data_IF_181710724995
#
_entry.id   IF_181710724995
#
_cell.length_a   1.000
_cell.length_b   1.000
_cell.length_c   1.000
_cell.angle_alpha   90.00
_cell.angle_beta   90.00
_cell.angle_gamma   90.00
#
_symmetry.space_group_name_H-M   'P 1'
#
loop_
_entity.id
_entity.type
_entity.pdbx_description
1 polymer ?
#
# COMPACT_ATOMS: atom_id res chain seq x y z
N UNK A 1 9.88 28.82 -45.03
CA UNK A 1 8.74 29.44 -45.06
C UNK A 1 9.06 30.54 -45.74
N UNK A 2 7.98 30.75 -46.65
CA UNK A 2 7.69 32.22 -47.44
C UNK A 2 6.79 32.66 -47.05
N UNK A 3 7.10 34.46 -46.40
CA UNK A 3 5.99 34.99 -45.65
C UNK A 3 4.86 35.10 -46.47
N UNK A 4 3.69 34.97 -45.70
CA UNK A 4 2.58 35.60 -46.51
C UNK A 4 2.08 36.90 -46.80
N UNK A 5 1.73 37.01 -48.25
CA UNK A 5 1.36 37.99 -48.40
C UNK A 5 0.09 38.74 -48.68
N UNK A 6 -0.61 39.96 -48.53
CA UNK A 6 -1.47 40.06 -48.39
C UNK A 6 -0.87 41.40 -49.53
N UNK A 7 -1.92 41.77 -50.14
CA UNK A 7 -1.94 42.76 -51.35
C UNK A 7 -1.11 43.09 -51.66
N UNK A 8 0.94 42.20 -51.65
CA UNK A 8 1.56 42.37 -51.83
C UNK A 8 2.70 42.88 -51.25
N UNK A 9 2.23 43.28 -49.65
CA UNK A 9 3.13 43.28 -49.08
C UNK A 9 3.30 42.22 -47.81
N UNK A 10 4.82 41.87 -47.61
CA UNK A 10 4.59 40.89 -46.41
C UNK A 10 4.13 40.98 -45.42
N UNK A 11 3.23 39.85 -44.44
CA UNK A 11 2.72 40.09 -43.25
C UNK A 11 3.20 39.09 -42.72
N UNK A 12 3.35 39.36 -41.30
CA UNK A 12 3.35 38.20 -39.84
C UNK A 12 2.15 37.65 -39.93
N UNK A 13 2.40 36.62 -40.56
CA UNK A 13 1.17 35.29 -39.81
C UNK A 13 1.35 34.91 -37.90
N UNK A 14 0.54 35.16 -37.48
CA UNK A 14 0.69 34.63 -36.19
C UNK A 14 -0.46 33.54 -36.06
N UNK A 15 0.16 31.87 -36.57
CA UNK A 15 -0.32 31.07 -36.53
C UNK A 15 -0.19 30.41 -34.66
N UNK A 16 -1.27 29.66 -34.32
CA UNK A 16 -1.68 29.11 -33.08
C UNK A 16 -1.54 27.94 -33.35
N UNK A 17 -0.63 26.99 -33.29
CA UNK A 17 -0.74 25.11 -33.62
C UNK A 17 -1.53 25.09 -31.86
N UNK A 18 -2.94 24.52 -32.88
CA UNK A 18 -3.19 23.57 -31.40
C UNK A 18 -2.87 22.36 -30.78
N UNK A 19 -1.76 22.53 -29.96
CA UNK A 19 -1.36 21.32 -29.64
C UNK A 19 -2.43 20.63 -28.60
N UNK A 20 -2.64 19.74 -29.89
CA UNK A 20 -3.61 18.82 -28.89
C UNK A 20 -2.87 17.68 -27.97
N UNK A 21 -2.81 18.18 -26.90
CA UNK A 21 -2.35 16.83 -26.31
C UNK A 21 -2.93 15.47 -26.04
N UNK A 22 -2.78 14.57 -26.70
CA UNK A 22 -3.49 13.76 -26.34
C UNK A 22 -2.91 12.83 -25.66
N UNK A 23 -3.61 12.64 -23.93
CA UNK A 23 -3.27 12.18 -23.03
C UNK A 23 -3.57 10.56 -23.18
N UNK A 24 -2.55 9.64 -23.70
CA UNK A 24 -2.90 8.37 -24.18
C UNK A 24 -2.22 7.79 -23.20
N UNK A 25 -3.33 8.18 -22.01
CA UNK A 25 -2.79 7.07 -20.74
C UNK A 25 -4.16 6.55 -20.15
N UNK A 26 -4.61 5.55 -20.07
CA UNK A 26 -6.06 5.70 -19.24
C UNK A 26 -5.34 5.85 -17.42
N UNK A 27 -5.85 6.90 -17.09
CA UNK A 27 -5.96 7.38 -15.51
C UNK A 27 -5.99 6.06 -14.66
N UNK A 28 -5.11 5.66 -13.88
CA UNK A 28 -4.70 4.25 -13.31
C UNK A 28 -5.64 5.25 -12.12
N UNK A 29 -6.81 4.67 -11.80
CA UNK A 29 -7.10 5.30 -10.71
C UNK A 29 -6.48 4.29 -8.93
N UNK A 30 -5.73 5.34 -8.39
CA UNK A 30 -5.43 4.77 -6.95
C UNK A 30 -3.51 4.75 -7.49
N UNK A 31 -2.80 4.71 -8.66
CA UNK A 31 -1.63 5.17 -8.96
C UNK A 31 -1.18 6.78 -8.13
N UNK A 32 0.05 6.35 -8.13
CA UNK A 32 0.88 7.83 -7.61
C UNK A 32 2.04 8.05 -7.58
N UNK A 33 1.92 9.43 -8.93
CA UNK A 33 3.39 9.97 -9.58
C UNK A 33 4.03 10.20 -8.21
N UNK A 34 5.21 9.95 -8.74
CA UNK A 34 5.90 10.56 -7.78
C UNK A 34 7.40 11.98 -8.14
N UNK A 35 7.72 12.72 -7.48
CA UNK A 35 8.63 13.95 -7.72
C UNK A 35 9.81 13.47 -9.16
N UNK A 36 10.57 12.63 -9.26
CA UNK A 36 11.37 11.69 -9.89
C UNK A 36 10.30 11.47 -10.65
N UNK A 37 9.27 11.46 -11.20
CA UNK A 37 8.75 10.76 -12.62
C UNK A 37 8.26 9.21 -12.46
N UNK A 38 8.53 8.50 -11.30
CA UNK A 38 7.87 6.96 -11.16
C UNK A 38 7.20 6.90 -10.83
N UNK A 39 6.04 5.84 -11.24
CA UNK A 39 4.78 5.48 -10.57
C UNK A 39 4.63 4.19 -9.82
N UNK A 40 4.18 5.09 -8.51
CA UNK A 40 3.62 3.66 -7.62
C UNK A 40 2.18 3.44 -8.06
N UNK A 41 1.56 1.73 -8.38
CA UNK A 41 1.11 1.33 -8.54
C UNK A 41 0.66 0.33 -7.33
N UNK A 42 -0.84 0.24 -6.87
CA UNK A 42 -1.07 -0.76 -5.75
C UNK A 42 -0.81 -1.70 -5.91
N UNK A 43 -0.35 -2.67 -5.42
CA UNK A 43 -0.18 -4.47 -5.66
C UNK A 43 -2.08 -4.77 -5.79
N UNK A 44 -2.37 -4.50 -5.36
CA UNK A 44 -4.26 -5.23 -5.26
C UNK A 44 -5.04 -4.90 -6.58
N UNK A 45 -4.48 -3.79 -7.55
CA UNK A 45 -5.51 -3.51 -8.64
C UNK A 45 -3.71 -3.06 -10.21
N UNK A 46 -2.79 -3.59 -9.41
CA UNK A 46 -1.87 -3.35 -11.17
C UNK A 46 -2.40 -4.72 -12.22
N UNK A 47 -2.06 -4.05 -13.03
CA UNK A 47 -2.69 -5.46 -14.17
C UNK A 47 -1.41 -6.55 -14.05
N UNK A 48 -0.27 -6.25 -14.19
CA UNK A 48 0.85 -7.56 -13.92
C UNK A 48 1.32 -7.47 -12.75
N UNK A 49 1.25 -8.25 -11.70
CA UNK A 49 1.89 -8.29 -10.32
C UNK A 49 3.50 -8.61 -10.27
N UNK A 50 3.88 -7.94 -9.62
CA UNK A 50 5.12 -8.75 -9.10
C UNK A 50 5.28 -9.88 -8.96
N UNK A 51 6.57 -10.98 -10.21
CA UNK A 51 6.48 -11.98 -9.70
C UNK A 51 7.80 -12.38 -8.61
N UNK A 52 7.18 -13.31 -7.65
CA UNK A 52 8.31 -13.88 -6.73
C UNK A 52 9.16 -15.12 -7.66
N UNK A 53 10.53 -14.65 -7.30
CA UNK A 53 10.74 -16.34 -7.87
C UNK A 53 10.42 -17.53 -7.50
N UNK A 54 9.94 -18.88 -8.32
CA UNK A 54 9.34 -20.41 -8.33
C UNK A 54 7.55 -19.62 -8.60
N UNK A 55 6.91 -18.69 -8.81
CA UNK A 55 5.98 -18.40 -8.98
C UNK A 55 5.55 -17.79 -10.47
N UNK A 56 6.43 -18.19 -11.48
CA UNK A 56 6.31 -18.22 -12.88
C UNK A 56 5.32 -18.65 -13.71
N UNK A 57 4.89 -19.91 -13.23
CA UNK A 57 3.91 -20.83 -13.90
C UNK A 57 2.30 -21.02 -13.24
N UNK A 58 2.09 -19.66 -11.75
CA UNK A 58 0.95 -19.83 -10.55
C UNK A 58 -0.14 -19.41 -11.76
N UNK A 59 -1.41 -20.62 -11.35
CA UNK A 59 -2.48 -19.92 -11.72
C UNK A 59 -3.09 -18.81 -11.53
N UNK A 60 -2.62 -17.92 -10.04
CA UNK A 60 -2.76 -17.08 -9.47
C UNK A 60 -1.41 -16.49 -8.99
N UNK A 61 -0.36 -15.20 -9.48
CA UNK A 61 0.79 -14.89 -9.23
C UNK A 61 0.26 -13.89 -7.86
N UNK A 62 -0.97 -13.22 -7.66
CA UNK A 62 -1.11 -12.28 -6.55
C UNK A 62 -0.90 -14.06 -4.97
N UNK A 63 -1.50 -14.80 -5.07
CA UNK A 63 -1.26 -15.53 -4.17
C UNK A 63 -0.42 -16.61 -4.25
N UNK A 64 0.50 -16.66 -4.91
CA UNK A 64 1.79 -17.52 -4.89
C UNK A 64 2.72 -16.76 -4.41
N UNK A 65 3.23 -15.14 -4.87
CA UNK A 65 3.88 -14.03 -4.15
C UNK A 65 3.35 -14.07 -2.99
N UNK A 66 2.12 -14.04 -2.53
CA UNK A 66 1.87 -14.26 -0.81
C UNK A 66 2.34 -15.19 -0.09
N UNK A 67 2.11 -16.28 -0.57
CA UNK A 67 2.63 -17.71 0.01
C UNK A 67 4.35 -17.47 -0.16
N UNK A 68 4.76 -17.00 -1.24
CA UNK A 68 6.26 -17.51 -1.28
C UNK A 68 6.75 -16.37 0.10
N UNK A 69 6.60 -14.97 -0.26
CA UNK A 69 6.82 -14.26 0.61
C UNK A 69 6.57 -14.67 2.21
N UNK A 70 5.45 -15.18 3.10
CA UNK A 70 5.23 -16.14 3.58
C UNK A 70 6.56 -16.92 4.32
N UNK A 71 6.15 -17.66 3.08
CA UNK A 71 7.60 -19.10 3.67
C UNK A 71 8.94 -17.92 3.34
N UNK A 72 9.24 -17.30 3.05
CA UNK A 72 11.05 -16.77 3.24
C UNK A 72 10.68 -16.02 4.66
N UNK A 73 9.65 -15.46 5.24
CA UNK A 73 9.46 -14.96 6.53
C UNK A 73 10.07 -16.07 7.63
N UNK A 74 9.02 -17.36 7.46
CA UNK A 74 9.38 -18.17 8.12
C UNK A 74 10.03 -19.19 8.18
N UNK A 75 11.07 -19.28 6.78
CA UNK A 75 12.25 -19.85 6.46
C UNK A 75 13.06 -19.08 7.54
N UNK A 76 13.64 -17.92 7.07
CA UNK A 76 14.48 -16.84 7.74
C UNK A 76 14.28 -15.97 8.82
N UNK A 77 12.82 -16.28 9.86
CA UNK A 77 12.40 -15.84 11.11
C UNK A 77 13.87 -16.38 12.26
N UNK A 78 14.12 -15.46 12.68
CA UNK A 78 15.11 -16.19 14.46
C UNK A 78 14.38 -14.84 15.04
N UNK A 79 14.28 -15.34 16.46
CA UNK A 79 14.04 -14.46 17.21
C UNK A 79 15.15 -14.15 18.13
N UNK A 80 15.56 -12.27 18.63
CA UNK A 80 16.68 -12.23 18.82
C UNK A 80 16.77 -12.37 20.25
N UNK A 81 18.35 -12.70 20.96
CA UNK A 81 17.92 -13.80 22.16
C UNK A 81 18.22 -12.50 23.21
N UNK A 82 18.60 -11.19 22.82
CA UNK A 82 18.29 -10.42 23.95
C UNK A 82 17.01 -9.94 23.76
N UNK A 83 16.03 -9.87 22.98
CA UNK A 83 14.68 -9.40 22.93
C UNK A 83 14.03 -10.71 23.66
N UNK A 84 14.37 -11.88 23.67
CA UNK A 84 13.78 -12.85 24.69
C UNK A 84 13.89 -12.38 25.90
N UNK A 85 15.27 -12.18 26.41
CA UNK A 85 15.93 -12.24 27.64
C UNK A 85 15.07 -11.03 28.29
N UNK A 86 14.44 -10.33 27.07
CA UNK A 86 13.95 -9.36 27.92
C UNK A 86 12.83 -8.96 27.48
N UNK A 87 11.91 -10.13 27.70
CA UNK A 87 10.23 -10.27 26.84
C UNK A 87 9.91 -9.30 25.91
N UNK A 88 10.72 -8.90 25.13
CA UNK A 88 10.22 -7.84 24.23
C UNK A 88 9.25 -8.33 23.22
N UNK A 89 8.19 -8.33 22.71
CA UNK A 89 7.21 -9.11 21.77
C UNK A 89 6.48 -7.94 21.22
N UNK A 90 5.94 -8.36 19.84
CA UNK A 90 4.74 -7.42 19.72
C UNK A 90 4.62 -7.60 17.87
N UNK A 91 4.19 -6.47 16.66
CA UNK A 91 3.98 -6.56 15.88
C UNK A 91 4.78 -5.40 15.20
N UNK A 92 5.99 -5.88 14.01
CA UNK A 92 6.59 -5.00 13.44
C UNK A 92 5.97 -4.89 11.90
N UNK A 93 5.45 -3.62 11.94
CA UNK A 93 4.86 -3.35 10.61
C UNK A 93 5.95 -2.74 9.41
N UNK A 94 5.63 -3.36 8.61
CA UNK A 94 6.67 -2.98 7.25
C UNK A 94 6.24 -2.36 5.92
N UNK A 95 6.70 -1.80 5.54
CA UNK A 95 6.23 -1.05 4.35
C UNK A 95 7.45 -1.11 3.54
N UNK A 96 7.65 -1.77 1.78
CA UNK A 96 8.82 -1.78 1.13
C UNK A 96 8.18 -1.45 0.10
N UNK A 97 8.89 -1.13 -1.27
CA UNK A 97 8.90 -1.38 -2.86
C UNK A 97 9.44 -1.86 -3.54
N UNK A 98 8.54 -2.98 -4.40
CA UNK A 98 9.11 -3.70 -5.61
C UNK A 98 9.56 -2.60 -6.27
N UNK A 99 10.83 -2.16 -6.60
CA UNK A 99 11.35 -1.24 -7.61
C UNK A 99 10.89 -1.64 -9.18
N UNK A 100 11.20 -0.76 -10.10
CA UNK A 100 11.04 -1.03 -11.60
C UNK A 100 12.23 -2.12 -11.96
N UNK A 101 13.19 -2.29 -11.12
CA UNK A 101 14.08 -3.33 -11.73
C UNK A 101 13.80 -4.50 -11.19
N UNK A 102 12.65 -4.48 -9.98
CA UNK A 102 12.50 -5.94 -9.29
C UNK A 102 13.17 -5.79 -8.30
N UNK A 103 14.55 -4.84 -7.62
CA UNK A 103 14.67 -5.28 -5.96
C UNK A 103 14.09 -4.41 -5.12
N UNK A 104 14.35 -4.78 -3.89
CA UNK A 104 13.54 -4.21 -3.13
C UNK A 104 14.21 -2.84 -2.38
N UNK A 105 13.30 -1.89 -2.13
CA UNK A 105 13.82 -0.28 -1.83
C UNK A 105 12.44 0.35 -0.50
N UNK A 106 13.20 1.55 -0.02
CA UNK A 106 12.48 2.40 0.58
C UNK A 106 11.88 1.67 1.45
N UNK A 107 12.53 1.07 2.24
CA UNK A 107 12.11 -0.53 3.41
C UNK A 107 11.94 0.97 4.35
N UNK A 108 10.41 1.00 5.34
CA UNK A 108 10.74 1.61 6.09
C UNK A 108 9.63 0.79 7.26
N UNK A 109 10.27 0.67 8.55
CA UNK A 109 9.49 -0.44 9.58
C UNK A 109 8.84 0.31 10.83
N UNK A 110 8.51 0.17 11.46
CA UNK A 110 7.64 0.77 12.71
C UNK A 110 7.35 -0.43 13.58
N UNK A 111 7.96 -0.86 14.92
CA UNK A 111 7.71 -2.21 15.75
C UNK A 111 7.73 -1.22 17.20
N UNK A 112 7.77 -2.52 18.20
CA UNK A 112 7.63 -1.60 19.52
C UNK A 112 9.22 -1.61 20.19
N UNK A 113 9.89 -2.37 19.66
CA UNK A 113 11.62 -2.15 19.93
C UNK A 113 11.93 -1.71 18.78
N UNK A 114 13.16 -1.56 18.71
CA UNK A 114 14.77 -1.75 17.40
C UNK A 114 15.30 -3.24 17.29
N UNK A 115 15.25 -4.18 18.53
CA UNK A 115 15.59 -5.35 18.21
C UNK A 115 14.68 -5.88 17.35
N UNK A 116 13.21 -5.90 17.59
CA UNK A 116 12.90 -6.48 16.39
C UNK A 116 12.38 -5.74 14.98
N UNK A 117 12.99 -4.77 15.01
CA UNK A 117 13.02 -4.07 13.54
C UNK A 117 14.14 -4.44 12.99
N UNK A 118 15.30 -4.40 13.30
CA UNK A 118 16.97 -4.78 12.85
C UNK A 118 16.78 -6.10 12.65
N UNK A 119 16.08 -7.26 12.98
CA UNK A 119 15.52 -8.88 12.78
C UNK A 119 14.67 -8.74 11.49
N UNK A 120 13.72 -7.63 11.75
CA UNK A 120 12.37 -7.22 10.43
C UNK A 120 13.50 -7.41 9.31
N UNK A 121 13.98 -5.80 9.25
CA UNK A 121 15.57 -5.12 8.24
C UNK A 121 15.85 -6.54 7.72
N UNK A 122 16.59 -7.65 8.59
CA UNK A 122 17.52 -8.51 8.05
C UNK A 122 16.55 -9.80 7.30
N UNK A 123 14.98 -9.65 7.63
CA UNK A 123 14.07 -10.73 6.87
C UNK A 123 14.39 -10.52 5.31
N UNK A 124 13.68 -8.72 5.30
CA UNK A 124 13.36 -8.32 4.11
C UNK A 124 14.84 -7.83 2.76
N UNK A 125 15.40 -7.77 3.91
CA UNK A 125 17.27 -7.66 3.51
C UNK A 125 17.53 -8.95 2.66
N UNK A 126 17.01 -10.65 2.72
CA UNK A 126 17.33 -11.69 2.16
C UNK A 126 16.30 -11.60 1.18
N UNK A 127 15.55 -10.47 0.47
CA UNK A 127 14.41 -11.19 0.06
C UNK A 127 14.82 -11.14 -1.83
N UNK A 128 14.91 -11.95 -2.53
CA UNK A 128 15.18 -12.13 -3.63
C UNK A 128 14.96 -11.35 -4.70
N UNK A 129 15.54 -10.66 -5.41
CA UNK A 129 14.85 -9.80 -6.95
C UNK A 129 13.87 -10.85 -7.82
N UNK A 130 13.08 -10.01 -7.92
CA UNK A 130 11.63 -10.12 -7.72
C UNK A 130 11.30 -9.32 -9.78
N UNK A 131 10.89 -10.49 -10.56
CA UNK A 131 10.78 -9.56 -11.88
C UNK A 131 9.25 -8.77 -11.37
N UNK A 132 9.40 -7.08 -11.45
CA UNK A 132 9.29 -6.21 -11.38
C UNK A 132 7.78 -6.32 -11.84
N UNK A 133 6.73 -5.59 -11.17
CA UNK A 133 5.42 -5.07 -11.82
C UNK A 133 5.54 -4.33 -12.85
N UNK A 134 4.22 -5.23 -14.05
CA UNK A 134 3.72 -3.95 -15.09
C UNK A 134 2.43 -3.07 -14.90
N UNK A 135 2.25 -2.18 -15.70
CA UNK A 135 1.11 -1.40 -16.23
C UNK A 135 1.23 -0.53 -17.22
N UNK A 136 -0.05 -1.22 -18.06
CA UNK A 136 -0.11 -0.52 -19.48
C UNK A 136 1.21 -0.42 -20.41
N UNK A 137 1.96 -1.50 -20.07
CA UNK A 137 3.43 -1.59 -20.85
C UNK A 137 4.64 -1.53 -19.74
N UNK A 138 4.31 -0.67 -18.93
CA UNK A 138 5.51 -0.06 -18.44
C UNK A 138 5.76 -0.37 -17.15
N UNK A 139 6.95 -0.85 -16.28
CA UNK A 139 7.28 -1.49 -15.75
C UNK A 139 7.08 0.30 -14.28
N UNK A 140 6.78 -0.48 -12.90
CA UNK A 140 6.39 0.12 -12.33
C UNK A 140 6.60 0.10 -10.41
N UNK A 141 6.71 1.49 -9.95
CA UNK A 141 7.37 0.32 -8.60
C UNK A 141 6.24 0.31 -7.51
N UNK A 142 5.73 -0.60 -6.98
CA UNK A 142 4.68 -1.36 -6.10
C UNK A 142 4.93 -1.67 -4.43
N UNK A 143 4.04 -0.70 -3.98
CA UNK A 143 4.04 -0.71 -2.69
C UNK A 143 3.87 -1.45 -2.13
N UNK A 144 4.34 -2.66 -1.06
CA UNK A 144 3.48 -3.31 -0.09
C UNK A 144 4.40 -3.61 1.48
N UNK A 145 2.87 -4.06 1.86
CA UNK A 145 2.77 -3.75 3.59
C UNK A 145 2.96 -5.51 3.91
N UNK A 146 3.65 -6.26 4.91
CA UNK A 146 3.37 -6.73 5.70
C UNK A 146 4.07 -6.76 6.73
N UNK A 147 2.88 -7.40 8.24
CA UNK A 147 3.23 -7.09 9.63
C UNK A 147 4.18 -8.59 9.84
N UNK A 148 5.13 -8.61 10.56
CA UNK A 148 5.64 -9.88 11.10
C UNK A 148 5.36 -9.61 13.12
N UNK A 149 4.69 -10.81 13.31
CA UNK A 149 4.43 -10.65 14.43
C UNK A 149 5.35 -11.89 15.40
N UNK A 150 6.01 -11.35 16.67
CA UNK A 150 7.15 -12.02 17.17
C UNK A 150 6.41 -12.24 19.03
N UNK A 151 6.28 -13.27 18.95
CA UNK A 151 5.75 -13.83 19.95
C UNK A 151 6.66 -14.87 20.76
N UNK A 152 6.99 -14.65 21.96
CA UNK A 152 7.50 -15.80 23.12
C UNK A 152 6.49 -17.15 23.42
N UNK A 153 6.75 -18.37 22.34
CA UNK A 153 6.05 -19.43 23.22
C UNK A 153 6.00 -19.76 24.50
N UNK A 154 5.45 -19.94 25.30
CA UNK A 154 5.19 -19.79 26.26
C UNK A 154 5.76 -21.91 26.52
N UNK A 155 6.28 -22.35 28.01
CA UNK A 155 6.59 -23.89 28.07
C UNK A 155 5.50 -24.84 27.54
N UNK A 156 4.18 -24.37 27.84
CA UNK A 156 2.77 -25.02 27.46
C UNK A 156 2.03 -25.13 26.39
N UNK A 157 2.55 -24.45 25.01
CA UNK A 157 2.14 -24.49 23.61
C UNK A 157 2.36 -26.02 23.09
N UNK A 158 2.41 -26.93 23.68
CA UNK A 158 2.34 -28.21 22.52
C UNK A 158 0.76 -28.52 22.92
N UNK A 159 -0.41 -28.12 22.58
CA UNK A 159 -1.55 -28.82 22.43
C UNK A 159 -2.24 -28.21 21.76
N UNK A 160 -3.03 -28.55 20.51
CA UNK A 160 -3.77 -27.75 19.34
C UNK A 160 -4.82 -27.72 19.72
N UNK A 161 -5.47 -26.61 19.13
CA UNK A 161 -7.18 -26.21 19.12
C UNK A 161 -6.57 -24.45 19.75
N UNK A 162 -6.67 -23.77 19.09
CA UNK A 162 -7.47 -22.32 18.82
C UNK A 162 -7.85 -21.63 20.46
N UNK A 163 -7.72 -21.07 21.13
CA UNK A 163 -8.77 -19.70 21.54
C UNK A 163 -8.09 -18.51 21.31
N UNK A 164 -8.70 -17.27 21.07
CA UNK A 164 -8.59 -15.87 21.56
C UNK A 164 -7.65 -15.45 22.82
N UNK A 165 -6.87 -14.77 22.76
CA UNK A 165 -6.23 -14.15 23.69
C UNK A 165 -5.23 -14.45 24.31
N UNK A 166 -4.09 -14.18 23.22
CA UNK A 166 -2.82 -13.72 23.83
C UNK A 166 -2.67 -12.42 23.33
N UNK A 167 -2.55 -11.81 24.79
CA UNK A 167 -2.39 -10.41 24.77
C UNK A 167 -1.18 -9.41 24.63
N UNK A 168 -1.22 -8.73 23.87
CA UNK A 168 -0.24 -7.55 23.46
C UNK A 168 0.36 -7.74 21.61
N UNK A 169 -0.48 -7.92 20.92
CA UNK A 169 -0.51 -7.27 19.40
C UNK A 169 -2.05 -7.41 19.23
N UNK A 170 -2.24 -5.81 19.16
CA UNK A 170 -3.26 -5.16 18.57
C UNK A 170 -3.66 -5.83 17.18
N UNK A 171 -5.10 -6.34 17.17
CA UNK A 171 -5.41 -7.30 16.24
C UNK A 171 -6.45 -6.45 16.17
N UNK A 172 -6.40 -5.04 16.45
CA UNK A 172 -7.47 -4.41 16.41
C UNK A 172 -7.81 -2.95 14.75
N UNK A 173 -8.13 -2.92 13.99
CA UNK A 173 -7.94 -1.60 13.35
C UNK A 173 -9.21 -0.46 13.69
N UNK A 174 -8.65 0.58 13.97
CA UNK A 174 -8.95 1.92 14.22
C UNK A 174 -9.20 3.00 12.85
N UNK A 175 -10.49 3.43 12.39
CA UNK A 175 -10.55 4.16 11.34
C UNK A 175 -11.26 5.57 11.82
N UNK A 176 -10.01 6.80 11.79
CA UNK A 176 -10.90 7.90 12.19
C UNK A 176 -10.87 8.79 10.80
N UNK A 177 -12.04 9.21 10.53
CA UNK A 177 -11.80 10.35 9.18
C UNK A 177 -12.63 11.37 9.57
N UNK A 178 -12.32 12.09 8.35
CA UNK A 178 -13.08 13.33 8.30
C UNK A 178 -13.04 13.88 6.77
N UNK A 179 -14.18 15.08 6.44
CA UNK A 179 -14.33 15.38 5.31
C UNK A 179 -13.76 16.45 5.16
N UNK A 180 -13.36 16.70 4.28
CA UNK A 180 -12.52 17.80 3.26
C UNK A 180 -13.12 18.19 2.18
N UNK A 181 -13.86 19.55 1.93
CA UNK A 181 -13.81 19.99 0.62
C UNK A 181 -13.55 20.89 -0.14
N UNK A 182 -13.13 20.56 -1.23
CA UNK A 182 -12.28 21.33 -2.28
C UNK A 182 -12.76 21.66 -3.44
N UNK A 183 -13.32 23.22 -3.22
CA UNK A 183 -14.60 23.82 -4.46
C UNK A 183 -15.54 22.30 -4.29
N UNK A 184 -15.92 22.22 -5.65
CA UNK A 184 -17.06 21.24 -5.51
C UNK A 184 -17.05 19.44 -5.11
N UNK A 185 -16.46 19.45 -4.75
CA UNK A 185 -15.64 17.81 -4.67
C UNK A 185 -14.95 17.70 -2.99
N UNK A 186 -15.60 16.48 -2.69
CA UNK A 186 -15.41 16.04 -1.40
C UNK A 186 -14.63 15.11 -1.36
N UNK A 187 -14.01 15.52 -0.08
CA UNK A 187 -12.29 14.23 0.32
C UNK A 187 -12.72 13.65 1.74
N UNK A 188 -12.42 12.21 1.83
CA UNK A 188 -12.62 11.56 3.25
C UNK A 188 -10.76 11.64 3.21
N UNK A 189 -10.37 12.36 4.13
CA UNK A 189 -9.27 12.38 4.87
C UNK A 189 -9.18 10.79 6.17
N UNK A 190 -8.49 9.75 5.76
CA UNK A 190 -8.85 9.03 6.96
C UNK A 190 -7.28 8.59 8.03
N UNK A 191 -7.25 8.32 9.22
CA UNK A 191 -6.29 7.92 9.73
C UNK A 191 -6.65 6.42 9.90
N UNK A 192 -5.92 5.76 9.97
CA UNK A 192 -5.94 3.85 9.87
C UNK A 192 -5.22 3.53 10.87
N UNK A 193 -5.17 3.36 11.77
CA UNK A 193 -3.93 2.72 12.93
C UNK A 193 -4.65 1.68 14.22
N UNK A 194 -3.17 0.86 14.52
CA UNK A 194 -3.95 -0.35 15.45
C UNK A 194 -4.29 0.55 17.04
N UNK A 195 -4.72 1.83 17.20
CA UNK A 195 -4.70 1.89 18.59
C UNK A 195 -3.80 2.87 19.00
N UNK A 196 -2.42 2.41 18.77
CA UNK A 196 -1.00 3.02 19.12
C UNK A 196 -0.63 3.78 17.89
N UNK A 197 -0.24 3.57 16.85
CA UNK A 197 0.29 4.33 15.56
C UNK A 197 -0.42 3.62 14.30
N UNK A 198 -0.09 4.48 13.44
CA UNK A 198 -0.64 4.54 11.49
C UNK A 198 -0.50 3.55 11.39
N UNK A 199 -1.15 2.87 10.56
CA UNK A 199 -0.93 1.57 10.04
C UNK A 199 -0.33 1.91 8.37
N UNK A 200 0.52 1.14 7.78
CA UNK A 200 0.83 1.24 6.65
C UNK A 200 0.50 0.53 5.77
N UNK A 201 -0.04 0.75 4.77
CA UNK A 201 -0.32 -0.59 3.41
C UNK A 201 -1.98 -1.16 3.22
N UNK A 202 -2.63 -0.38 4.15
CA UNK A 202 -4.03 -0.48 4.10
C UNK A 202 -4.68 -0.29 2.93
N UNK A 203 -5.31 -1.63 2.19
CA UNK A 203 -6.13 -1.50 0.77
C UNK A 203 -7.42 -0.52 0.99
N UNK A 204 -7.40 0.62 0.73
CA UNK A 204 -8.95 1.25 0.73
C UNK A 204 -9.64 1.12 -0.84
N UNK A 205 -10.52 0.62 -0.63
CA UNK A 205 -11.38 0.68 -2.18
C UNK A 205 -12.76 1.68 -1.49
N UNK A 206 -13.27 1.35 -2.63
CA UNK A 206 -15.08 2.05 -2.38
C UNK A 206 -15.94 1.05 -3.26
N UNK A 207 -16.56 0.04 -2.58
CA UNK A 207 -17.73 -0.62 -3.17
C UNK A 207 -18.22 0.01 -4.01
N UNK A 208 -18.38 -0.95 -5.38
CA UNK A 208 -18.58 -0.57 -7.08
C UNK A 208 -17.60 0.10 -7.99
N UNK A 209 -16.81 0.49 -7.13
CA UNK A 209 -15.59 1.25 -8.01
C UNK A 209 -14.30 0.65 -8.31
N UNK A 210 -13.82 0.47 -9.54
CA UNK A 210 -12.33 -0.26 -9.43
C UNK A 210 -11.09 0.81 -8.96
N UNK A 211 -11.46 1.19 -7.83
CA UNK A 211 -10.34 1.74 -7.42
C UNK A 211 -9.61 1.08 -6.21
N UNK A 212 -8.52 1.10 -5.86
CA UNK A 212 -7.80 0.78 -4.50
C UNK A 212 -6.73 1.52 -4.63
N UNK A 213 -6.88 2.71 -2.82
CA UNK A 213 -5.75 3.32 -2.84
C UNK A 213 -4.65 2.79 -1.24
N UNK A 214 -4.04 3.14 -1.23
CA UNK A 214 -2.60 2.39 0.05
C UNK A 214 -2.33 3.67 1.16
N UNK A 215 -3.11 3.66 2.20
CA UNK A 215 -2.72 3.93 3.48
C UNK A 215 -0.54 4.19 3.25
N UNK A 216 -0.39 5.47 3.33
CA UNK A 216 1.45 6.02 3.78
C UNK A 216 1.33 5.45 4.79
N UNK A 217 3.05 5.56 5.07
CA UNK A 217 3.66 5.32 6.68
C UNK A 217 3.31 5.74 7.48
N UNK A 218 2.02 6.46 7.90
CA UNK A 218 1.79 7.37 9.13
C UNK A 218 0.22 7.14 8.87
N UNK A 219 -0.37 5.89 8.12
CA UNK A 219 -1.64 5.60 7.93
C UNK A 219 -2.89 6.57 7.55
N UNK A 220 -1.98 7.30 6.56
CA UNK A 220 -3.04 8.39 6.06
C UNK A 220 -3.18 8.22 4.88
N UNK A 221 -4.37 8.68 4.60
CA UNK A 221 -4.83 8.47 3.16
C UNK A 221 -5.78 9.44 2.84
N UNK A 222 -6.21 10.10 1.61
CA UNK A 222 -7.19 11.20 1.55
C UNK A 222 -7.89 10.49 -0.03
N UNK A 223 -9.20 10.02 0.23
CA UNK A 223 -9.75 10.00 -0.96
C UNK A 223 -10.82 10.27 -1.90
N UNK A 224 -11.21 10.51 -2.55
CA UNK A 224 -12.47 11.43 -3.66
C UNK A 224 -13.24 10.73 -3.34
N UNK A 225 -15.07 11.22 -2.41
CA UNK A 225 -16.26 10.27 -1.74
C UNK A 225 -17.16 11.02 -2.26
N UNK A 226 -18.52 10.65 -2.57
CA UNK A 226 -19.53 11.00 -2.07
C UNK A 226 -20.61 10.28 -1.56
N UNK A 227 -21.65 11.10 -0.96
CA UNK A 227 -22.41 10.37 0.20
C UNK A 227 -23.27 9.14 -0.41
N UNK A 228 -23.11 8.34 0.81
CA UNK A 228 -23.39 7.20 0.17
C UNK A 228 -22.45 5.94 -0.06
N UNK A 229 -21.39 6.41 -0.52
CA UNK A 229 -20.05 5.74 -0.88
C UNK A 229 -19.72 4.34 0.41
N UNK A 230 -19.38 3.70 0.13
CA UNK A 230 -19.01 2.55 1.22
C UNK A 230 -17.70 2.18 1.02
N UNK A 231 -16.93 2.43 1.89
CA UNK A 231 -15.52 2.90 1.98
C UNK A 231 -14.75 1.04 2.81
N UNK A 232 -14.08 0.56 2.13
CA UNK A 232 -13.59 -0.98 2.32
C UNK A 232 -12.08 -0.91 2.81
N UNK A 233 -11.79 -1.40 4.28
CA UNK A 233 -10.46 -1.05 4.78
C UNK A 233 -9.93 -2.47 4.67
N UNK A 234 -8.86 -2.89 4.14
CA UNK A 234 -8.51 -4.07 4.28
C UNK A 234 -6.96 -4.23 4.28
N UNK A 235 -6.30 -5.12 5.92
CA UNK A 235 -4.89 -5.05 6.05
C UNK A 235 -4.69 -6.76 5.98
N UNK A 236 -3.74 -7.16 5.99
CA UNK A 236 -3.13 -8.39 6.23
C UNK A 236 -3.54 -8.77 7.33
N UNK A 237 -4.28 -9.70 7.81
CA UNK A 237 -4.21 -10.61 9.37
C UNK A 237 -5.37 -9.77 9.81
N UNK A 238 -5.86 -8.63 9.41
CA UNK A 238 -6.57 -7.98 10.07
C UNK A 238 -8.29 -8.39 10.12
N UNK A 239 -9.56 -8.02 10.58
CA UNK A 239 -10.28 -8.18 9.94
C UNK A 239 -10.65 -6.72 8.92
N UNK A 240 -11.92 -6.65 7.91
CA UNK A 240 -12.46 -5.74 7.33
C UNK A 240 -12.62 -5.08 7.62
N UNK A 241 -13.03 -3.57 7.98
CA UNK A 241 -13.80 -2.06 8.16
C UNK A 241 -14.16 -2.02 7.11
N UNK A 242 -15.59 -1.74 7.43
CA UNK A 242 -16.32 -0.85 6.31
C UNK A 242 -16.86 0.52 6.95
N UNK A 243 -16.87 1.78 6.23
CA UNK A 243 -17.53 3.20 6.24
C UNK A 243 -18.10 3.53 5.32
N UNK A 244 -19.49 3.84 5.78
CA UNK A 244 -20.59 4.65 5.01
C UNK A 244 -20.22 5.96 4.95
N UNK A 245 -20.35 6.80 3.75
CA UNK A 245 -19.97 8.24 3.87
C UNK A 245 -21.52 8.74 4.30
N UNK A 246 -21.77 9.49 4.87
CA UNK A 246 -22.96 10.24 5.21
C UNK A 246 -22.66 11.32 4.99
N UNK A 247 -23.77 12.51 5.76
CA UNK A 247 -23.75 13.76 6.05
C UNK A 247 -22.72 14.19 7.31
N UNK A 248 -22.10 13.55 8.01
CA UNK A 248 -21.45 13.41 9.02
C UNK A 248 -19.63 14.08 8.34
N UNK A 249 -19.43 15.14 9.49
CA UNK A 249 -17.95 15.48 9.22
C UNK A 249 -16.92 14.69 9.39
N UNK A 250 -17.38 13.88 10.71
CA UNK A 250 -16.11 13.09 11.54
C UNK A 250 -16.56 11.85 11.17
N UNK A 251 -15.79 10.46 11.34
CA UNK A 251 -16.03 8.83 11.60
C UNK A 251 -14.97 8.71 12.70
N UNK A 252 -15.56 7.82 13.28
CA UNK A 252 -14.63 6.55 14.39
C UNK A 252 -15.36 5.25 13.87
N UNK A 253 -14.44 4.43 13.98
CA UNK A 253 -14.63 2.73 13.75
C UNK A 253 -13.37 2.42 14.44
N UNK A 254 -13.73 1.62 14.84
CA UNK A 254 -12.81 0.57 15.97
C UNK A 254 -13.65 -0.75 15.76
N UNK A 255 -13.02 -1.90 15.10
CA UNK A 255 -13.09 -2.66 15.15
C UNK A 255 -12.72 -4.15 16.52
N UNK A 256 -13.69 -4.01 17.31
CA UNK A 256 -13.46 -5.35 18.27
C UNK A 256 -12.83 -6.44 18.16
#
# INVERSE_FOLDING_TARGET
MTPGEHHGEKVRVAYSVPITFKLEGKEVYGARRNDDGSLDVPFAIIEKVPVFPGCEDADNMRDCFNAMLQKHISKNFRYPKEAQEKDIQGRVNILFFIQEDGSIGNIKMRGPDKLLEDEAERIISLLPQMVPGEQGGVKVRVPFSIPINFRLKGPDENTALQSAESRSVSNLMSVMAYIKKVGAKEFLRCMVSDETKGLPGVNVSIQGKNETMVTDFDGIIEIEVQKGDVLIFQYKGLPTTMLTVTDQQKYQITNK
#
